data_IF_837004755028
#
_entry.id   IF_837004755028
#
_cell.length_a   1.000
_cell.length_b   1.000
_cell.length_c   1.000
_cell.angle_alpha   90.00
_cell.angle_beta   90.00
_cell.angle_gamma   90.00
#
_symmetry.space_group_name_H-M   'P 1'
#
loop_
_entity.id
_entity.type
_entity.pdbx_description
1 polymer ?
#
# COMPACT_ATOMS: atom_id res chain seq x y z
N UNK A 1 -15.08 -32.99 41.71
CA UNK A 1 -15.57 -31.27 41.83
C UNK A 1 -14.26 -31.29 43.00
N UNK A 2 -13.13 -29.99 42.66
CA UNK A 2 -13.65 -28.77 41.85
C UNK A 2 -11.82 -28.85 40.44
N UNK A 3 -12.28 -28.30 40.36
CA UNK A 3 -11.04 -27.87 39.11
C UNK A 3 -10.36 -26.78 39.99
N UNK A 4 -9.13 -26.78 39.98
CA UNK A 4 -8.26 -25.46 39.80
C UNK A 4 -8.10 -24.87 38.63
N UNK A 5 -9.12 -23.48 38.67
CA UNK A 5 -8.63 -22.62 37.42
C UNK A 5 -7.83 -22.01 37.02
N UNK A 6 -6.33 -22.72 37.44
CA UNK A 6 -5.13 -21.83 37.34
C UNK A 6 -4.16 -22.72 35.92
N UNK A 7 -4.50 -23.70 35.61
CA UNK A 7 -4.24 -24.82 34.39
C UNK A 7 -4.43 -24.40 32.74
N UNK A 8 -5.79 -23.60 32.85
CA UNK A 8 -6.38 -23.71 31.47
C UNK A 8 -5.93 -22.10 30.46
N UNK A 9 -5.00 -21.42 31.13
CA UNK A 9 -4.82 -20.30 29.94
C UNK A 9 -3.44 -20.48 29.70
N UNK A 10 -2.93 -21.29 29.42
CA UNK A 10 -1.64 -21.81 28.90
C UNK A 10 -2.01 -22.64 27.69
N UNK A 11 -3.11 -23.01 26.73
CA UNK A 11 -2.89 -23.94 25.45
C UNK A 11 -3.74 -23.37 25.02
N UNK A 12 -4.38 -22.05 24.41
CA UNK A 12 -5.14 -21.54 23.61
C UNK A 12 -4.22 -20.81 22.50
N UNK A 13 -4.43 -21.26 21.52
CA UNK A 13 -3.48 -20.27 20.00
C UNK A 13 -2.03 -20.51 19.86
N UNK A 14 -1.72 -21.78 19.39
CA UNK A 14 -1.00 -22.09 18.57
C UNK A 14 -1.56 -22.08 17.07
N UNK A 15 -1.74 -20.99 16.52
CA UNK A 15 -1.45 -21.05 15.07
C UNK A 15 -0.42 -20.43 14.91
N UNK A 16 0.19 -20.32 13.98
CA UNK A 16 1.42 -19.78 13.77
C UNK A 16 0.44 -18.50 12.82
N UNK A 17 0.70 -17.21 13.54
CA UNK A 17 0.58 -16.27 13.37
C UNK A 17 1.28 -15.74 11.97
N UNK A 18 1.01 -15.99 10.96
CA UNK A 18 1.77 -15.25 9.87
C UNK A 18 1.02 -13.75 10.48
N UNK A 19 2.46 -13.31 11.14
CA UNK A 19 2.45 -12.09 11.46
C UNK A 19 2.78 -11.30 10.17
N UNK A 20 1.54 -10.97 9.47
CA UNK A 20 1.39 -9.80 8.47
C UNK A 20 2.24 -8.78 9.10
N UNK A 21 4.20 -8.87 8.28
CA UNK A 21 5.09 -7.79 9.00
C UNK A 21 4.11 -6.31 8.27
N UNK A 22 3.40 -5.61 8.89
CA UNK A 22 3.17 -4.58 7.96
C UNK A 22 4.28 -3.51 7.95
N UNK A 23 4.74 -3.05 6.62
CA UNK A 23 5.95 -2.58 6.64
C UNK A 23 5.02 -1.43 6.30
N UNK A 24 4.62 -0.08 6.88
CA UNK A 24 4.34 0.59 6.18
C UNK A 24 5.22 1.18 5.14
N UNK A 25 3.88 1.15 3.91
CA UNK A 25 4.62 1.34 2.84
C UNK A 25 5.27 3.04 3.28
N UNK A 26 6.71 3.27 2.61
CA UNK A 26 7.69 4.48 3.09
C UNK A 26 6.93 5.98 2.45
N UNK A 27 6.35 6.88 3.06
CA UNK A 27 5.96 8.36 2.78
C UNK A 27 6.93 8.78 1.93
N UNK A 28 7.46 7.98 0.53
CA UNK A 28 8.27 8.11 -0.10
C UNK A 28 7.54 9.31 -0.75
N UNK A 29 8.66 10.43 -1.38
CA UNK A 29 8.35 11.38 -2.24
C UNK A 29 7.59 11.22 -3.85
N UNK A 30 6.53 11.87 -3.35
CA UNK A 30 5.48 11.23 -4.90
C UNK A 30 4.83 12.84 -5.05
N UNK A 31 4.35 12.68 -6.74
CA UNK A 31 3.95 13.63 -7.22
C UNK A 31 2.70 12.92 -7.98
N UNK A 32 1.52 13.39 -6.81
CA UNK A 32 -0.19 13.04 -7.87
C UNK A 32 -0.18 13.75 -9.27
N UNK A 33 -0.22 12.80 -10.07
CA UNK A 33 -0.46 13.49 -11.52
C UNK A 33 -2.21 13.45 -11.83
N UNK A 34 -2.87 13.90 -12.03
CA UNK A 34 -4.55 14.06 -12.98
C UNK A 34 -4.34 13.55 -14.45
N UNK A 35 -5.43 12.66 -14.68
CA UNK A 35 -4.66 11.52 -15.75
C UNK A 35 -5.95 12.19 -16.83
N UNK A 36 -7.12 13.09 -16.09
CA UNK A 36 -8.47 13.31 -17.29
C UNK A 36 -9.12 14.35 -16.02
N UNK A 37 -10.32 14.72 -16.24
CA UNK A 37 -11.50 15.28 -15.68
C UNK A 37 -11.72 15.34 -14.31
N UNK A 38 -11.21 13.76 -14.05
CA UNK A 38 -11.77 13.46 -12.57
C UNK A 38 -10.80 13.82 -11.88
N UNK A 39 -10.83 14.92 -11.10
CA UNK A 39 -9.18 14.98 -9.79
C UNK A 39 -9.19 14.10 -9.09
N UNK A 40 -10.10 13.35 -8.64
CA UNK A 40 -10.22 12.04 -7.61
C UNK A 40 -9.12 10.96 -7.76
N UNK A 41 -9.41 10.58 -9.35
CA UNK A 41 -8.45 9.65 -10.14
C UNK A 41 -7.12 9.97 -10.84
N UNK A 42 -6.44 10.42 -9.35
CA UNK A 42 -5.14 10.73 -9.80
C UNK A 42 -3.75 9.78 -9.48
N UNK A 43 -2.61 9.55 -10.47
CA UNK A 43 -1.61 8.76 -10.31
C UNK A 43 -0.69 9.29 -9.44
N UNK A 44 -0.12 8.10 -8.35
CA UNK A 44 1.10 8.50 -7.73
C UNK A 44 2.59 8.50 -8.27
N UNK A 45 3.22 9.20 -9.06
CA UNK A 45 4.93 8.93 -9.55
C UNK A 45 5.76 9.32 -8.58
N UNK A 46 6.32 8.58 -8.40
CA UNK A 46 7.34 8.68 -7.67
C UNK A 46 8.71 9.60 -7.90
N UNK A 47 9.44 10.98 -7.62
CA UNK A 47 10.10 12.00 -7.54
C UNK A 47 11.18 11.22 -7.68
N UNK A 48 11.67 9.85 -7.24
CA UNK A 48 12.89 9.82 -7.69
C UNK A 48 13.18 9.28 -9.38
N UNK A 49 12.27 9.76 -10.41
CA UNK A 49 12.61 9.83 -11.97
C UNK A 49 12.79 10.63 -12.54
N UNK A 50 14.10 9.72 -13.40
CA UNK A 50 14.93 11.29 -14.13
C UNK A 50 13.49 11.96 -14.99
N UNK A 51 13.43 13.27 -15.17
CA UNK A 51 13.22 13.85 -15.61
C UNK A 51 12.50 13.61 -17.04
N UNK A 52 13.32 13.14 -17.83
CA UNK A 52 13.11 12.49 -19.37
C UNK A 52 11.88 11.18 -19.51
N UNK A 53 12.10 10.07 -18.29
CA UNK A 53 11.55 9.20 -18.04
C UNK A 53 9.99 9.58 -17.27
N UNK A 54 9.88 10.75 -16.11
CA UNK A 54 8.67 11.35 -16.08
C UNK A 54 7.94 11.49 -17.25
N UNK A 55 8.35 12.32 -17.83
CA UNK A 55 7.76 13.27 -19.21
C UNK A 55 7.15 12.24 -19.96
N UNK A 56 8.14 11.06 -20.45
CA UNK A 56 7.41 9.98 -21.35
C UNK A 56 6.18 9.26 -20.76
N UNK A 57 6.60 8.78 -19.73
CA UNK A 57 5.38 8.23 -18.44
C UNK A 57 4.51 8.54 -18.00
N UNK A 58 4.52 10.16 -18.20
CA UNK A 58 3.26 10.75 -17.84
C UNK A 58 2.36 10.83 -19.54
N UNK A 59 2.90 11.41 -20.27
CA UNK A 59 3.08 11.53 -22.29
C UNK A 59 1.39 10.03 -22.05
N UNK A 60 2.50 8.52 -22.17
CA UNK A 60 2.04 7.63 -22.01
C UNK A 60 0.80 7.14 -21.34
N UNK A 61 0.98 7.61 -19.87
CA UNK A 61 -0.14 7.39 -19.32
C UNK A 61 -1.68 8.05 -19.58
N UNK A 62 -1.54 9.63 -20.16
CA UNK A 62 -2.16 10.14 -20.65
C UNK A 62 -3.14 9.98 -22.17
N UNK A 63 -2.13 9.09 -22.89
CA UNK A 63 -2.82 9.09 -23.77
C UNK A 63 -3.50 7.79 -23.62
N UNK A 64 -3.15 6.80 -22.79
CA UNK A 64 -4.07 5.56 -22.40
C UNK A 64 -5.47 5.78 -21.39
N UNK A 65 -5.11 7.38 -21.00
CA UNK A 65 -6.58 7.28 -20.27
C UNK A 65 -7.84 8.02 -20.59
N UNK A 66 -7.64 7.26 -22.03
CA UNK A 66 -9.16 7.51 -22.57
C UNK A 66 -10.42 7.87 -22.03
N UNK A 67 -10.79 8.60 -22.28
CA UNK A 67 -11.87 9.34 -21.19
C UNK A 67 -13.62 8.14 -21.09
#
# INVERSE_FOLDING_TARGET
MKLDPRVEEKLKDKEPRTEKIYRPIPDGDFEIISLGEDPTKGIKIGNGLPDLVKRQLEACLKENAEL
#
